data_IF_922596771651
#
_entry.id   IF_922596771651
#
_cell.length_a   1.000
_cell.length_b   1.000
_cell.length_c   1.000
_cell.angle_alpha   90.00
_cell.angle_beta   90.00
_cell.angle_gamma   90.00
#
_symmetry.space_group_name_H-M   'P 1'
#
loop_
_entity.id
_entity.type
_entity.pdbx_description
1 polymer ?
#
# COMPACT_ATOMS: atom_id res chain seq x y z
N UNK A 1 -6.29 4.16 18.24
CA UNK A 1 -7.22 2.85 17.56
C UNK A 1 -8.59 3.37 16.93
N UNK A 2 -8.99 4.48 17.17
CA UNK A 2 -10.56 4.93 16.52
C UNK A 2 -10.14 5.12 15.00
N UNK A 3 -8.84 5.00 14.53
CA UNK A 3 -8.97 5.02 12.82
C UNK A 3 -8.83 3.71 12.46
N UNK A 4 -8.71 3.43 12.94
CA UNK A 4 -8.54 1.53 12.48
C UNK A 4 -9.96 1.08 11.38
N UNK A 5 -11.35 1.35 11.73
CA UNK A 5 -12.47 1.32 11.07
C UNK A 5 -12.24 1.93 10.03
N UNK A 6 -12.07 3.34 10.13
CA UNK A 6 -12.10 4.46 8.67
C UNK A 6 -11.25 3.93 7.95
N UNK A 7 -9.93 3.44 7.95
CA UNK A 7 -9.41 3.14 7.25
C UNK A 7 -9.92 1.88 6.36
N UNK A 8 -10.19 0.47 7.49
CA UNK A 8 -10.69 -0.63 6.39
C UNK A 8 -12.14 -0.30 5.96
N UNK A 9 -12.62 0.51 6.15
CA UNK A 9 -13.87 0.95 5.36
C UNK A 9 -13.26 1.67 3.90
N UNK A 10 -12.73 3.15 4.40
CA UNK A 10 -11.80 3.23 2.81
C UNK A 10 -11.29 2.40 1.90
N UNK A 11 -10.59 1.68 2.56
CA UNK A 11 -9.88 0.48 2.01
C UNK A 11 -10.61 -0.02 1.00
N UNK A 12 -11.81 -0.89 1.46
CA UNK A 12 -12.50 -1.90 1.07
C UNK A 12 -13.50 -0.98 0.10
N UNK A 13 -13.97 0.47 0.19
CA UNK A 13 -14.58 1.13 -1.13
C UNK A 13 -14.17 1.70 -2.38
N UNK A 14 -12.53 1.67 -1.95
CA UNK A 14 -11.45 1.96 -2.65
C UNK A 14 -12.18 0.73 -3.49
N UNK A 15 -10.86 -0.88 -3.31
CA UNK A 15 -11.12 -1.61 -3.72
C UNK A 15 -12.35 -1.94 -4.44
N UNK A 16 -13.99 -1.37 -3.54
CA UNK A 16 -15.09 -2.02 -4.87
C UNK A 16 -14.94 -0.71 -5.77
N UNK A 17 -14.76 0.24 -6.32
CA UNK A 17 -14.79 1.19 -7.24
C UNK A 17 -13.49 0.87 -8.16
N UNK A 18 -12.28 0.62 -8.03
CA UNK A 18 -11.42 0.13 -9.00
C UNK A 18 -11.77 -1.23 -9.49
N UNK A 19 -12.39 -2.58 -8.59
CA UNK A 19 -12.88 -3.54 -9.66
C UNK A 19 -14.16 -2.58 -10.65
N UNK A 20 -14.52 -1.90 -10.66
CA UNK A 20 -15.95 -0.95 -11.12
C UNK A 20 -14.71 -0.41 -12.40
N UNK A 21 -13.74 -0.30 -12.41
CA UNK A 21 -13.19 0.48 -13.62
C UNK A 21 -12.61 2.15 -12.84
N UNK A 22 -13.36 2.27 -11.75
CA UNK A 22 -13.27 3.34 -10.99
C UNK A 22 -11.79 3.81 -10.17
N UNK A 23 -10.63 3.91 -11.26
CA UNK A 23 -9.56 4.00 -10.46
C UNK A 23 -9.42 5.84 -10.05
N UNK A 24 -9.88 6.64 -10.79
CA UNK A 24 -9.48 8.27 -10.18
C UNK A 24 -9.99 8.94 -9.55
N UNK A 25 -11.06 8.10 -8.74
CA UNK A 25 -11.80 8.47 -7.49
C UNK A 25 -11.22 8.30 -6.41
N UNK A 26 -10.12 7.49 -5.99
CA UNK A 26 -9.37 6.88 -5.15
C UNK A 26 -8.13 8.26 -5.12
N UNK A 27 -7.72 8.26 -6.38
CA UNK A 27 -6.36 9.68 -6.59
C UNK A 27 -6.83 10.74 -6.14
N UNK A 28 -8.09 11.46 -6.49
CA UNK A 28 -8.28 12.66 -6.16
C UNK A 28 -8.89 13.00 -4.84
N UNK A 29 -9.70 12.14 -3.92
CA UNK A 29 -9.50 11.95 -2.96
C UNK A 29 -8.59 11.56 -1.76
N UNK A 30 -7.29 11.22 -1.82
CA UNK A 30 -6.05 10.68 -1.44
C UNK A 30 -5.52 12.59 -1.68
N UNK A 31 -5.75 13.07 -3.08
CA UNK A 31 -5.46 14.27 -3.11
C UNK A 31 -5.71 15.35 -2.36
N UNK A 32 -6.98 15.47 -2.02
CA UNK A 32 -7.24 16.74 -0.81
C UNK A 32 -7.21 16.33 0.48
N UNK A 33 -6.64 15.21 0.83
CA UNK A 33 -6.79 14.67 1.95
C UNK A 33 -5.08 14.53 2.29
N UNK A 34 -4.42 14.29 1.30
CA UNK A 34 -2.83 14.84 2.11
C UNK A 34 -2.22 15.95 2.38
N UNK A 35 -3.18 17.33 2.09
CA UNK A 35 -2.78 18.45 2.40
C UNK A 35 -3.69 19.07 3.99
N UNK A 36 -4.78 18.25 3.94
CA UNK A 36 -5.22 17.95 5.53
C UNK A 36 -4.53 17.58 6.11
N UNK A 37 -4.11 16.46 6.05
CA UNK A 37 -3.19 15.34 6.82
C UNK A 37 -2.54 16.48 7.34
N UNK A 38 -1.29 17.30 6.43
CA UNK A 38 -0.54 17.77 6.74
C UNK A 38 -0.69 19.15 7.89
N UNK A 39 -1.90 19.86 7.44
CA UNK A 39 -2.44 20.73 8.04
C UNK A 39 -2.70 20.54 9.36
N UNK A 40 -3.47 19.20 9.30
CA UNK A 40 -3.76 18.85 10.78
C UNK A 40 -2.70 18.50 11.80
N UNK A 41 -1.56 17.69 11.28
CA UNK A 41 -0.41 17.52 11.73
C UNK A 41 0.22 18.57 12.51
N UNK A 42 0.55 19.69 11.50
CA UNK A 42 0.69 21.02 12.07
C UNK A 42 0.14 21.48 13.14
N UNK A 43 -1.35 22.20 13.04
CA UNK A 43 -1.89 22.45 13.80
C UNK A 43 -2.07 21.62 15.31
N UNK A 44 -2.20 20.17 15.14
CA UNK A 44 -2.40 19.22 16.34
C UNK A 44 -1.39 19.19 17.04
N UNK A 45 0.26 19.01 16.78
CA UNK A 45 1.45 19.16 17.17
C UNK A 45 1.85 20.54 17.59
N UNK A 46 2.09 21.62 16.83
CA UNK A 46 2.75 22.63 17.49
C UNK A 46 1.11 23.49 18.18
N UNK A 47 0.21 23.55 18.33
CA UNK A 47 -0.65 24.45 19.07
C UNK A 47 -1.70 23.68 19.98
N UNK A 48 -1.54 22.41 20.28
CA UNK A 48 -1.92 21.40 21.29
C UNK A 48 -1.61 21.30 21.98
N UNK A 49 -1.68 20.46 23.00
CA UNK A 49 -0.83 20.15 24.25
C UNK A 49 -0.57 18.60 24.01
N UNK A 50 -1.14 18.11 23.06
CA UNK A 50 -1.14 16.78 22.72
C UNK A 50 0.18 16.58 21.76
N UNK A 51 1.08 17.07 21.45
CA UNK A 51 2.25 17.05 20.71
C UNK A 51 2.32 15.25 20.45
N UNK A 52 3.02 14.40 20.24
CA UNK A 52 3.45 13.24 19.44
C UNK A 52 2.14 12.52 19.12
N UNK A 53 1.32 12.58 20.88
CA UNK A 53 -0.34 12.35 20.43
C UNK A 53 -0.98 12.89 19.39
N UNK A 54 -1.24 13.84 19.06
CA UNK A 54 -2.06 14.62 18.16
C UNK A 54 -1.67 14.47 16.52
N UNK A 55 -1.06 13.63 16.57
CA UNK A 55 -0.28 12.99 14.84
C UNK A 55 -1.02 11.69 14.70
N UNK A 56 -1.05 10.42 15.93
CA UNK A 56 -2.36 9.71 16.09
C UNK A 56 -3.71 9.96 15.61
N UNK A 57 -3.78 10.85 16.87
CA UNK A 57 -5.36 11.61 16.58
C UNK A 57 -5.19 12.25 14.89
N UNK A 58 -4.62 13.14 14.81
CA UNK A 58 -4.47 13.56 12.97
C UNK A 58 -4.92 12.74 11.93
N UNK A 59 -3.93 11.30 12.05
CA UNK A 59 -3.76 10.54 11.33
C UNK A 59 -5.56 9.79 10.91
N UNK A 60 -5.85 9.32 12.32
CA UNK A 60 -7.45 8.56 13.36
C UNK A 60 -8.92 9.78 12.18
N UNK A 61 -8.30 10.84 11.97
CA UNK A 61 -9.43 12.22 11.77
C UNK A 61 -9.28 11.69 10.12
N UNK A 62 -8.38 11.37 9.46
CA UNK A 62 -7.49 11.72 7.97
C UNK A 62 -8.49 10.46 7.24
N UNK A 63 -8.58 9.51 8.01
CA UNK A 63 -9.16 8.08 7.47
C UNK A 63 -10.72 8.02 7.56
N UNK A 64 -11.33 8.73 8.58
CA UNK A 64 -12.85 9.00 8.58
C UNK A 64 -13.19 9.96 7.87
N UNK A 65 -12.33 10.63 7.41
CA UNK A 65 -12.39 12.29 6.54
C UNK A 65 -12.08 11.27 4.94
N UNK A 66 -11.14 10.58 4.58
CA UNK A 66 -11.26 9.63 3.47
C UNK A 66 -12.21 8.88 3.19
N UNK A 67 -12.85 8.06 4.46
CA UNK A 67 -13.96 7.38 4.17
C UNK A 67 -15.18 8.30 3.81
N UNK A 68 -15.64 8.91 4.44
CA UNK A 68 -16.95 9.84 4.20
C UNK A 68 -16.61 10.75 2.54
N UNK A 69 -15.36 11.28 2.21
CA UNK A 69 -14.79 12.05 0.76
C UNK A 69 -15.39 11.03 0.20
N UNK A 70 -14.61 9.64 -0.12
CA UNK A 70 -14.75 8.86 -0.79
C UNK A 70 -16.09 8.32 -0.99
N UNK A 71 -17.39 8.09 0.18
CA UNK A 71 -18.75 7.73 0.26
C UNK A 71 -19.33 8.65 -0.91
N UNK A 72 -19.26 10.16 -0.53
CA UNK A 72 -19.41 10.85 -1.02
C UNK A 72 -19.72 11.08 -2.60
N UNK A 73 -18.53 11.08 -3.12
CA UNK A 73 -18.10 11.28 -5.03
C UNK A 73 -18.66 9.24 -5.14
N UNK A 74 -18.97 8.42 -4.16
CA UNK A 74 -19.53 7.28 -4.85
C UNK A 74 -21.38 7.34 -5.13
N UNK A 75 -21.97 8.56 -4.28
CA UNK A 75 -22.99 8.82 -3.95
C UNK A 75 -23.45 9.80 -4.96
N UNK A 76 -22.61 10.54 -5.79
CA UNK A 76 -22.31 11.70 -6.86
C UNK A 76 -22.04 10.84 -8.07
N UNK A 77 -21.43 10.01 -8.06
CA UNK A 77 -20.45 9.55 -9.30
C UNK A 77 -21.80 8.74 -10.37
N UNK A 78 -21.77 9.67 -11.39
CA UNK A 78 -22.69 8.54 -12.38
C UNK A 78 -22.33 7.86 -13.07
N UNK A 79 -21.35 7.23 -13.04
CA UNK A 79 -20.87 6.16 -13.55
C UNK A 79 -20.84 5.15 -12.51
N UNK A 80 -20.68 5.38 -11.29
CA UNK A 80 -21.47 4.39 -10.46
C UNK A 80 -23.18 3.94 -10.42
N UNK A 81 -23.94 4.82 -10.68
CA UNK A 81 -25.16 5.05 -10.76
C UNK A 81 -25.26 3.83 -11.99
N UNK A 82 -24.88 3.85 -13.06
CA UNK A 82 -24.81 3.77 -14.37
C UNK A 82 -24.72 1.89 -13.99
N UNK A 83 -23.73 1.34 -12.99
CA UNK A 83 -23.34 0.01 -12.86
C UNK A 83 -23.70 -0.73 -12.06
N UNK A 84 -25.65 -0.13 -11.45
CA UNK A 84 -25.96 -0.88 -11.04
C UNK A 84 -25.54 -2.11 -9.45
N UNK A 85 -24.26 -1.84 -9.47
CA UNK A 85 -23.66 -2.63 -8.65
C UNK A 85 -24.04 -2.64 -7.20
N UNK A 86 -24.93 -1.92 -6.88
CA UNK A 86 -25.10 -2.13 -5.37
C UNK A 86 -26.74 -1.76 -4.95
N UNK A 87 -26.95 -3.05 -4.41
CA UNK A 87 -28.59 -3.58 -4.48
C UNK A 87 -28.97 -3.04 -2.69
N UNK A 88 -28.11 -1.98 -2.24
CA UNK A 88 -28.16 -1.68 -0.81
C UNK A 88 -27.47 -2.78 0.55
N UNK A 89 -27.36 -2.37 1.21
CA UNK A 89 -26.84 -3.29 2.62
C UNK A 89 -28.31 -4.14 3.05
N UNK A 90 -27.92 -5.48 2.80
CA UNK A 90 -28.46 -6.56 3.69
C UNK A 90 -27.85 -7.15 3.98
N UNK A 91 -28.22 -6.74 5.93
CA UNK A 91 -26.97 -7.46 6.96
C UNK A 91 -27.81 -9.01 6.49
N UNK A 92 -28.82 -10.08 6.13
CA UNK A 92 -28.67 -11.23 5.78
C UNK A 92 -27.83 -11.57 5.12
N UNK A 93 -27.29 -11.23 3.72
CA UNK A 93 -26.36 -11.53 2.71
C UNK A 93 -24.65 -11.54 3.11
N UNK A 94 -24.69 -10.11 4.10
CA UNK A 94 -23.11 -9.78 4.42
C UNK A 94 -23.34 -10.96 5.96
N UNK A 95 -23.98 -11.67 6.38
CA UNK A 95 -23.25 -12.47 7.56
C UNK A 95 -23.93 -14.12 6.97
N UNK A 96 -23.88 -13.91 5.81
CA UNK A 96 -24.18 -15.64 5.53
C UNK A 96 -22.66 -16.03 5.65
N UNK A 97 -22.74 -17.14 6.61
CA UNK A 97 -21.60 -17.94 6.78
C UNK A 97 -20.94 -18.43 5.71
N UNK A 98 -21.72 -19.19 4.86
CA UNK A 98 -21.08 -19.88 3.81
C UNK A 98 -20.13 -18.94 2.76
N UNK A 99 -20.89 -17.53 2.68
CA UNK A 99 -19.89 -16.51 1.77
C UNK A 99 -18.75 -16.21 2.84
N UNK A 100 -18.81 -15.85 4.05
CA UNK A 100 -17.95 -15.89 4.81
C UNK A 100 -16.67 -16.68 4.81
N UNK A 101 -17.13 -17.68 4.79
CA UNK A 101 -15.99 -19.12 4.79
C UNK A 101 -15.24 -18.93 3.48
N UNK A 102 -15.78 -19.16 2.52
CA UNK A 102 -15.52 -18.79 1.32
C UNK A 102 -14.27 -17.77 1.02
N UNK A 103 -14.98 -16.51 1.17
CA UNK A 103 -13.88 -15.30 1.22
C UNK A 103 -12.92 -15.33 2.13
N UNK A 104 -12.85 -15.93 3.60
CA UNK A 104 -11.58 -16.52 4.11
C UNK A 104 -10.78 -16.89 3.65
N UNK A 105 -11.25 -17.88 3.25
CA UNK A 105 -10.36 -19.39 2.66
C UNK A 105 -9.50 -19.13 0.90
N UNK A 106 -9.94 -17.53 0.96
CA UNK A 106 -9.25 -17.02 -0.30
C UNK A 106 -8.23 -16.07 0.40
N UNK A 107 -8.72 -15.42 1.32
CA UNK A 107 -8.10 -14.40 2.05
C UNK A 107 -6.48 -14.34 2.66
N UNK A 108 -7.47 -15.96 3.80
CA UNK A 108 -6.50 -16.40 4.29
C UNK A 108 -4.78 -17.14 3.66
N UNK A 109 -4.72 -17.30 2.60
CA UNK A 109 -3.26 -17.54 2.49
C UNK A 109 -2.60 -16.12 1.95
N UNK A 110 -3.24 -15.29 1.45
CA UNK A 110 -2.47 -13.57 0.75
C UNK A 110 -2.26 -12.92 2.63
N UNK A 111 -3.10 -12.82 3.72
CA UNK A 111 -3.25 -12.54 5.12
C UNK A 111 -1.80 -13.28 5.69
N UNK A 112 -1.52 -14.44 5.47
CA UNK A 112 -0.44 -15.28 5.67
C UNK A 112 1.37 -15.23 4.97
N UNK A 113 0.75 -14.97 3.44
CA UNK A 113 1.79 -14.48 3.06
C UNK A 113 2.13 -13.51 3.00
N UNK A 114 1.76 -11.93 3.41
CA UNK A 114 1.98 -11.02 3.58
C UNK A 114 2.62 -10.47 5.05
N UNK A 115 1.86 -11.07 5.51
CA UNK A 115 2.20 -11.13 7.08
C UNK A 115 3.58 -12.16 7.92
N UNK A 116 3.95 -12.76 6.91
CA UNK A 116 5.13 -13.42 7.11
C UNK A 116 5.95 -12.97 6.61
N UNK A 117 5.82 -12.15 5.45
CA UNK A 117 7.41 -10.96 4.85
C UNK A 117 7.31 -10.07 6.01
N UNK A 118 6.14 -9.45 6.28
CA UNK A 118 6.49 -8.02 7.47
C UNK A 118 6.81 -8.91 8.64
N UNK A 119 6.46 -10.00 9.01
CA UNK A 119 7.13 -10.63 9.93
C UNK A 119 8.99 -10.63 10.18
N UNK A 120 9.46 -11.33 9.12
CA UNK A 120 10.21 -11.27 8.30
C UNK A 120 11.91 -9.86 8.24
N UNK A 121 10.83 -8.87 8.19
CA UNK A 121 11.95 -8.17 8.58
C UNK A 121 11.49 -7.35 9.98
N UNK A 122 10.64 -7.28 10.68
CA UNK A 122 10.72 -7.11 11.92
C UNK A 122 11.82 -7.80 12.65
N UNK A 123 11.93 -9.56 12.47
CA UNK A 123 12.70 -10.01 13.06
C UNK A 123 14.27 -9.48 12.75
N UNK A 124 14.26 -8.95 11.39
CA UNK A 124 15.90 -8.77 11.05
C UNK A 124 15.89 -7.11 11.77
N UNK A 125 14.72 -6.43 11.68
CA UNK A 125 15.03 -5.10 12.65
C UNK A 125 15.46 -5.68 14.31
N UNK A 126 14.87 -6.19 14.90
CA UNK A 126 15.02 -6.87 16.24
C UNK A 126 16.54 -7.24 16.48
N UNK A 127 16.81 -7.92 15.32
CA UNK A 127 18.10 -8.55 15.46
C UNK A 127 19.11 -7.25 15.28
N UNK A 128 18.95 -6.36 14.24
CA UNK A 128 20.05 -5.25 14.09
C UNK A 128 20.05 -3.96 15.20
N UNK A 129 18.66 -3.92 15.80
CA UNK A 129 18.82 -3.28 17.52
C UNK A 129 19.40 -4.15 18.57
N UNK A 130 19.84 -5.01 18.11
CA UNK A 130 20.97 -5.71 19.17
C UNK A 130 22.42 -5.50 18.99
N UNK A 131 22.30 -5.33 17.42
CA UNK A 131 24.04 -4.95 17.25
C UNK A 131 24.47 -3.61 17.36
N UNK A 132 23.32 -2.65 17.59
CA UNK A 132 24.09 -0.87 18.39
C UNK A 132 22.93 -0.07 17.25
N UNK A 133 23.55 0.94 17.72
CA UNK A 133 22.67 2.50 16.86
C UNK A 133 22.99 2.08 15.30
N UNK A 134 24.06 1.76 15.09
CA UNK A 134 24.75 2.04 13.46
C UNK A 134 23.78 0.92 12.25
N UNK A 135 23.94 -0.41 13.13
CA UNK A 135 22.99 -1.20 12.29
C UNK A 135 21.41 -1.15 12.05
N UNK A 136 20.96 -0.48 13.48
CA UNK A 136 19.45 -0.16 13.40
C UNK A 136 18.85 0.69 12.42
N UNK A 137 20.03 1.90 12.72
CA UNK A 137 19.96 2.95 11.61
C UNK A 137 19.78 2.62 10.33
N UNK A 138 20.56 1.78 9.91
CA UNK A 138 20.61 1.79 8.62
C UNK A 138 19.66 0.47 7.83
N UNK A 139 18.98 -0.25 8.71
CA UNK A 139 18.36 -1.38 8.71
C UNK A 139 16.52 -0.67 8.75
N UNK A 140 16.45 1.04 9.29
CA UNK A 140 15.19 1.97 9.30
C UNK A 140 15.47 2.46 7.78
N UNK A 141 16.78 3.32 7.62
CA UNK A 141 16.40 3.47 6.31
C UNK A 141 16.11 2.11 5.20
N UNK A 142 16.60 1.30 5.15
CA UNK A 142 16.41 0.14 3.86
C UNK A 142 14.73 -0.29 4.29
N UNK A 143 14.01 -0.14 5.68
CA UNK A 143 12.59 -0.53 5.26
C UNK A 143 12.29 0.91 4.71
N UNK A 144 12.72 1.81 4.91
CA UNK A 144 11.84 3.16 4.69
C UNK A 144 11.87 3.21 2.92
N UNK A 145 12.92 2.88 2.68
CA UNK A 145 13.38 2.22 1.05
C UNK A 145 12.73 1.58 0.18
N UNK A 146 13.19 0.39 1.14
CA UNK A 146 11.77 -0.68 0.47
C UNK A 146 10.44 -0.56 0.23
N UNK A 147 9.53 0.31 1.76
CA UNK A 147 8.56 0.78 1.47
C UNK A 147 8.27 1.70 0.04
N UNK A 148 8.99 2.64 -0.01
CA UNK A 148 8.84 3.74 -1.65
C UNK A 148 9.21 2.96 -2.67
N UNK A 149 9.50 1.96 -2.94
CA UNK A 149 9.85 1.07 -3.76
C UNK A 149 8.92 0.42 -4.48
N UNK A 150 8.54 -0.17 -3.60
CA UNK A 150 7.17 -1.11 -3.29
C UNK A 150 5.74 -0.33 -4.22
N UNK A 151 5.82 0.70 -3.60
CA UNK A 151 4.49 1.49 -3.88
C UNK A 151 3.96 1.57 -5.13
N UNK A 152 5.51 1.69 -6.25
CA UNK A 152 5.02 1.52 -7.57
C UNK A 152 4.60 0.09 -8.11
N UNK A 153 5.37 -0.92 -7.90
CA UNK A 153 4.59 -2.09 -8.30
C UNK A 153 3.45 -3.02 -7.83
N UNK A 154 3.54 -2.44 -6.43
CA UNK A 154 2.27 -2.20 -5.74
C UNK A 154 0.60 -2.19 -6.72
N UNK A 155 1.06 -0.47 -6.89
CA UNK A 155 0.20 -0.01 -7.55
C UNK A 155 -0.22 -0.76 -8.77
N UNK A 156 1.03 -1.41 -9.44
CA UNK A 156 0.72 -2.19 -11.11
C UNK A 156 -0.08 -3.70 -10.33
N UNK A 157 0.14 -4.14 -9.81
CA UNK A 157 -0.38 -5.64 -8.93
C UNK A 157 -1.55 -5.48 -9.13
N UNK A 158 -2.07 -4.40 -8.25
CA UNK A 158 -3.79 -3.92 -8.00
C UNK A 158 -4.32 -3.85 -9.46
N UNK A 159 -3.87 -2.81 -10.09
CA UNK A 159 -4.25 -2.72 -11.52
C UNK A 159 -4.54 -4.17 -12.49
N UNK A 160 -3.35 -4.93 -12.32
CA UNK A 160 -2.91 -6.12 -12.95
C UNK A 160 -4.28 -7.12 -12.62
N UNK A 161 -4.53 -7.19 -11.55
CA UNK A 161 -5.36 -7.96 -10.88
C UNK A 161 -6.87 -7.59 -10.68
N UNK A 162 -7.32 -6.36 -10.73
CA UNK A 162 -8.64 -6.21 -11.20
C UNK A 162 -8.97 -5.86 -12.79
N UNK A 163 -8.14 -5.44 -13.59
CA UNK A 163 -8.17 -5.93 -14.83
C UNK A 163 -8.47 -7.17 -15.51
N UNK A 164 -7.38 -8.81 -14.91
CA UNK A 164 -7.44 -9.81 -15.46
C UNK A 164 -8.70 -10.18 -14.34
N UNK A 165 -9.14 -9.87 -13.45
CA UNK A 165 -10.26 -10.10 -12.71
C UNK A 165 -11.56 -9.55 -13.97
N UNK A 166 -11.27 -8.82 -13.93
CA UNK A 166 -13.01 -8.03 -14.73
C UNK A 166 -13.06 -8.70 -16.22
N UNK A 167 -11.90 -8.82 -16.96
CA UNK A 167 -11.92 -10.09 -18.12
C UNK A 167 -12.19 -11.19 -17.94
N UNK A 168 -11.69 -12.36 -16.81
CA UNK A 168 -12.51 -13.08 -16.59
C UNK A 168 -13.94 -13.31 -15.97
N UNK A 169 -14.42 -12.31 -15.27
CA UNK A 169 -15.62 -12.14 -15.41
C UNK A 169 -16.54 -11.76 -16.51
N UNK A 170 -15.86 -11.13 -17.76
CA UNK A 170 -16.46 -11.01 -18.79
C UNK A 170 -16.48 -12.53 -19.83
N UNK A 171 -16.08 -13.17 -18.78
CA UNK A 171 -16.06 -14.51 -20.09
C UNK A 171 -15.08 -14.38 -20.79
N UNK A 172 -13.77 -13.71 -21.21
CA UNK A 172 -12.55 -13.74 -22.04
C UNK A 172 -11.45 -13.76 -21.29
N UNK A 173 -11.52 -15.50 -21.64
CA UNK A 173 -9.99 -16.30 -21.18
C UNK A 173 -8.92 -15.93 -21.96
N UNK A 174 -9.11 -15.15 -23.24
CA UNK A 174 -7.97 -14.91 -24.25
C UNK A 174 -7.28 -13.82 -23.42
N UNK A 175 -8.37 -12.45 -23.73
CA UNK A 175 -8.07 -11.71 -23.35
C UNK A 175 -7.18 -11.39 -21.83
N UNK A 176 -7.98 -12.06 -20.48
CA UNK A 176 -7.36 -12.61 -19.43
C UNK A 176 -5.82 -12.81 -19.93
N UNK A 177 -5.69 -13.94 -20.40
CA UNK A 177 -4.22 -14.27 -20.26
C UNK A 177 -3.14 -13.49 -21.08
N UNK A 178 -3.54 -12.73 -22.31
CA UNK A 178 -3.06 -11.45 -22.52
C UNK A 178 -2.42 -10.48 -21.48
N UNK A 179 -3.97 -10.09 -20.59
CA UNK A 179 -3.37 -9.35 -19.68
C UNK A 179 -2.60 -10.04 -18.45
N UNK A 180 -2.45 -10.86 -17.90
CA UNK A 180 -1.59 -11.66 -17.41
C UNK A 180 -0.21 -11.43 -17.96
N UNK A 181 0.19 -11.90 -18.95
CA UNK A 181 1.24 -11.81 -19.38
C UNK A 181 1.93 -10.48 -19.56
N UNK A 182 0.73 -9.21 -20.34
CA UNK A 182 1.52 -7.95 -20.33
C UNK A 182 1.57 -7.31 -18.77
N UNK A 183 1.24 -7.74 -17.47
CA UNK A 183 1.03 -7.55 -16.38
C UNK A 183 2.71 -8.22 -16.06
N UNK A 184 3.18 -8.92 -16.16
CA UNK A 184 4.14 -9.88 -15.86
C UNK A 184 5.12 -9.54 -16.31
N UNK A 185 5.01 -8.93 -17.42
CA UNK A 185 6.40 -8.33 -18.26
C UNK A 185 6.61 -6.48 -17.99
N UNK A 186 5.37 -6.21 -17.77
CA UNK A 186 5.25 -4.41 -17.10
C UNK A 186 6.01 -4.96 -15.54
N UNK A 187 5.97 -5.53 -14.63
CA UNK A 187 6.77 -5.91 -13.72
C UNK A 187 8.25 -6.33 -13.51
N UNK A 188 8.13 -7.08 -14.16
CA UNK A 188 9.83 -7.17 -14.67
C UNK A 188 10.73 -6.13 -15.24
N UNK A 189 10.12 -5.11 -15.89
CA UNK A 189 10.42 -3.90 -16.49
C UNK A 189 10.83 -3.42 -15.48
N UNK A 190 9.57 -2.92 -14.39
CA UNK A 190 9.51 -2.07 -13.27
C UNK A 190 10.34 -2.43 -12.75
N UNK A 191 10.59 -3.62 -11.51
CA UNK A 191 11.66 -4.30 -11.22
C UNK A 191 13.05 -3.73 -11.29
N UNK A 192 13.22 -4.00 -12.66
CA UNK A 192 14.64 -4.15 -13.65
C UNK A 192 15.15 -2.63 -13.23
N UNK A 193 14.04 -1.81 -13.72
CA UNK A 193 14.51 -0.28 -13.56
C UNK A 193 14.90 0.13 -12.51
N UNK A 194 13.96 -0.39 -10.95
CA UNK A 194 14.41 -0.22 -9.84
C UNK A 194 15.48 -0.47 -9.31
N UNK A 195 16.00 -1.74 -9.60
CA UNK A 195 17.66 -2.21 -9.38
C UNK A 195 18.34 -1.11 -9.94
N UNK A 196 18.12 -0.82 -11.00
CA UNK A 196 19.42 -0.51 -11.93
C UNK A 196 19.26 1.24 -11.52
N UNK A 197 18.05 1.52 -10.88
CA UNK A 197 18.20 3.38 -10.05
C UNK A 197 18.66 2.56 -9.09
N UNK A 198 18.43 2.08 -7.97
CA UNK A 198 19.02 1.71 -6.68
C UNK A 198 20.47 1.77 -6.62
N UNK A 199 21.05 0.62 -7.87
CA UNK A 199 22.41 0.19 -7.69
C UNK A 199 23.51 1.79 -8.27
N UNK A 200 22.45 2.78 -8.94
CA UNK A 200 23.15 3.70 -9.39
C UNK A 200 23.37 4.89 -7.85
N UNK A 201 22.49 4.77 -6.77
CA UNK A 201 22.35 5.75 -6.00
C UNK A 201 22.88 5.23 -4.80
N UNK A 202 23.15 4.02 -4.65
CA UNK A 202 23.45 3.38 -3.90
C UNK A 202 24.55 4.04 -2.57
N UNK A 203 25.28 4.51 -3.61
CA UNK A 203 26.62 5.31 -2.16
C UNK A 203 25.90 6.99 -2.00
N UNK A 204 25.46 7.49 -2.59
CA UNK A 204 25.00 8.54 -2.09
C UNK A 204 23.35 8.50 -0.73
N UNK A 205 22.73 7.87 -1.32
CA UNK A 205 20.93 7.21 -0.89
C UNK A 205 20.99 7.36 0.73
N UNK A 206 22.65 6.97 1.34
CA UNK A 206 22.34 7.03 2.84
C UNK A 206 22.63 8.24 3.45
N UNK A 207 22.91 9.14 3.01
CA UNK A 207 23.51 10.95 3.33
C UNK A 207 21.63 11.50 3.29
N UNK A 208 20.43 10.41 2.45
CA UNK A 208 19.52 11.50 2.78
C UNK A 208 18.78 11.50 4.42
N UNK A 209 19.49 10.55 4.45
CA UNK A 209 18.60 9.99 6.25
C UNK A 209 19.31 10.19 7.26
N UNK A 210 21.27 10.07 7.55
CA UNK A 210 21.93 10.30 8.41
C UNK A 210 23.46 10.70 7.49
N UNK A 211 23.73 11.81 8.07
CA UNK A 211 25.04 12.22 8.14
C UNK A 211 26.05 11.43 8.51
N UNK A 212 25.67 10.80 9.41
CA UNK A 212 26.81 9.25 9.81
C UNK A 212 27.79 8.32 8.70
N UNK A 213 28.87 8.70 8.50
CA UNK A 213 29.54 7.56 7.39
C UNK A 213 29.17 6.56 7.63
N UNK A 214 29.36 5.49 9.11
CA UNK A 214 29.31 4.73 9.35
C UNK A 214 28.16 3.99 8.80
N UNK A 215 27.18 4.80 9.50
CA UNK A 215 25.39 4.06 8.68
C UNK A 215 25.48 4.60 7.09
N UNK A 216 25.76 5.14 6.36
CA UNK A 216 25.75 5.14 5.14
C UNK A 216 26.59 4.01 4.03
N UNK A 217 27.54 4.07 5.06
CA UNK A 217 28.59 2.86 4.11
C UNK A 217 28.16 1.49 4.35
N UNK A 218 27.50 1.22 5.65
CA UNK A 218 26.60 -0.21 5.88
C UNK A 218 25.60 0.21 5.11
N UNK A 219 24.80 0.92 4.53
CA UNK A 219 23.56 1.29 3.97
C UNK A 219 23.76 0.44 2.06
N UNK A 220 25.04 1.32 1.82
CA UNK A 220 25.60 1.12 0.34
C UNK A 220 25.71 -0.31 -0.16
N UNK A 221 26.64 -0.96 1.44
CA UNK A 221 27.03 -2.65 1.55
C UNK A 221 26.27 -3.23 0.94
N UNK A 222 24.39 -3.11 1.79
CA UNK A 222 23.22 -3.85 1.53
C UNK A 222 22.43 -3.42 0.85
N UNK A 223 22.37 -2.26 -0.08
CA UNK A 223 21.62 -2.15 -0.96
C UNK A 223 21.35 -3.21 -1.91
N UNK A 224 22.91 -3.23 -2.47
CA UNK A 224 22.76 -4.66 -3.64
C UNK A 224 22.13 -6.08 -3.29
N UNK A 225 21.79 -5.95 -1.81
CA UNK A 225 20.72 -7.43 -1.19
C UNK A 225 19.50 -6.80 -1.45
N UNK A 226 19.17 -5.51 -1.30
CA UNK A 226 17.87 -5.42 -0.91
C UNK A 226 16.97 -5.34 -2.59
N UNK A 227 18.02 -4.73 -3.85
CA UNK A 227 17.78 -4.11 -4.89
C UNK A 227 17.11 -5.93 -5.29
N UNK A 228 18.02 -6.91 -5.24
CA UNK A 228 18.60 -8.26 -5.74
C UNK A 228 17.04 -9.03 -5.16
N UNK A 229 16.78 -8.66 -3.91
CA UNK A 229 15.33 -8.95 -3.16
C UNK A 229 14.29 -8.90 -3.76
N UNK A 230 14.17 -6.78 -4.51
CA UNK A 230 13.07 -6.53 -4.87
C UNK A 230 12.80 -6.81 -6.35
N UNK A 231 13.73 -7.03 -6.91
CA UNK A 231 13.45 -7.92 -8.62
C UNK A 231 12.93 -9.28 -8.05
N UNK A 232 13.12 -10.41 -6.96
CA UNK A 232 12.64 -11.45 -6.98
C UNK A 232 11.06 -11.47 -6.27
N UNK A 233 11.05 -10.36 -4.77
CA UNK A 233 9.48 -10.30 -4.91
C UNK A 233 8.34 -9.57 -5.70
N UNK A 234 9.00 -8.97 -7.15
CA UNK A 234 7.70 -9.01 -8.46
C UNK A 234 7.57 -10.04 -9.21
N UNK A 235 8.26 -11.27 -9.20
CA UNK A 235 8.00 -12.73 -9.73
C UNK A 235 7.53 -13.45 -9.25
#
# INVERSE_FOLDING_TARGET
MFGGPGYIAFESLKKYLQCQGIMDASMIVLLIISPINVLLNIALVHYTSLRLLGSAFALSVTYWLAFSLLSIYVYFSPSHRRNRTWAGVRLRHVLDAQSCIVFLKLALPGILMVGTEWAAFEIVALAAGRLGSVPLAAQAVIMTTDQILNTIPFGIGIAASTHVGNLIGARDAAGAKVAGHISALLSMITGLVVMIVLMCVKDVYGYIFSDDEAVVRLVAQVMPLVASFQVRSFF
#
